data_IF_332994556686
#
_entry.id   IF_332994556686
#
_cell.length_a   1.000
_cell.length_b   1.000
_cell.length_c   1.000
_cell.angle_alpha   90.00
_cell.angle_beta   90.00
_cell.angle_gamma   90.00
#
_symmetry.space_group_name_H-M   'P 1'
#
loop_
_entity.id
_entity.type
_entity.pdbx_description
1 polymer ?
#
# COMPACT_ATOMS: atom_id res chain seq x y z
N UNK A 1 -7.51 -6.42 -6.63
CA UNK A 1 -6.02 -6.26 -6.22
C UNK A 1 -5.97 -5.33 -5.67
N UNK A 2 -5.30 -5.02 -4.59
CA UNK A 2 -5.08 -3.92 -3.72
C UNK A 2 -3.06 -3.78 -3.23
N UNK A 3 -2.87 -2.27 -3.38
CA UNK A 3 -1.92 -2.40 -3.06
C UNK A 3 -1.20 -1.42 -1.75
N UNK A 4 -0.06 -2.35 -1.24
CA UNK A 4 0.73 -1.14 -0.43
C UNK A 4 1.78 -0.91 -0.83
N UNK A 5 2.30 0.32 0.10
CA UNK A 5 3.53 1.16 -0.25
C UNK A 5 4.08 0.76 1.16
N UNK A 6 5.65 0.12 1.35
CA UNK A 6 6.63 0.69 2.53
C UNK A 6 7.60 0.38 2.24
N UNK A 7 8.64 0.37 2.93
CA UNK A 7 9.73 0.70 2.68
C UNK A 7 10.52 -0.61 2.72
N UNK A 8 11.66 -1.03 2.27
CA UNK A 8 12.29 -2.51 1.81
C UNK A 8 12.25 -2.52 3.53
N UNK A 9 12.97 -2.30 4.24
CA UNK A 9 13.24 -2.84 5.33
C UNK A 9 12.04 -2.96 6.44
N UNK A 10 10.68 -2.51 6.36
CA UNK A 10 9.85 -3.52 6.92
C UNK A 10 9.29 -4.49 6.08
N UNK A 11 9.49 -4.82 4.96
CA UNK A 11 9.16 -5.93 4.15
C UNK A 11 10.47 -7.09 4.70
N UNK A 12 11.30 -6.85 4.94
CA UNK A 12 12.61 -7.67 5.06
C UNK A 12 12.11 -7.85 6.82
N UNK A 13 11.50 -7.19 7.41
CA UNK A 13 11.18 -6.99 9.05
C UNK A 13 9.85 -8.12 9.21
N UNK A 14 9.27 -7.98 7.81
CA UNK A 14 8.34 -8.90 8.30
C UNK A 14 8.17 -10.33 7.54
N UNK A 15 9.24 -10.65 6.53
CA UNK A 15 9.00 -11.87 5.96
C UNK A 15 9.24 -12.82 6.67
N UNK A 16 10.14 -13.06 7.81
CA UNK A 16 10.40 -14.10 8.95
C UNK A 16 9.13 -14.12 9.66
N UNK A 17 8.30 -13.18 10.06
CA UNK A 17 7.01 -13.15 10.96
C UNK A 17 6.16 -13.85 9.94
N UNK A 18 6.02 -13.90 8.91
CA UNK A 18 4.58 -14.37 8.08
C UNK A 18 3.60 -12.97 8.57
N UNK A 19 3.79 -12.18 8.65
CA UNK A 19 2.75 -10.92 9.20
C UNK A 19 3.17 -9.79 9.09
N UNK A 20 2.53 -8.99 8.89
CA UNK A 20 2.89 -7.52 8.31
C UNK A 20 2.14 -6.44 9.32
N UNK A 21 2.63 -6.00 10.35
CA UNK A 21 1.93 -5.43 11.34
C UNK A 21 2.40 -3.73 11.33
N UNK A 22 2.55 -2.95 10.49
CA UNK A 22 2.96 -1.60 10.18
C UNK A 22 2.45 -0.31 11.53
N UNK A 23 3.06 0.43 11.80
CA UNK A 23 2.81 1.21 13.10
C UNK A 23 0.81 1.94 12.93
N UNK A 24 0.92 2.02 11.57
CA UNK A 24 -0.60 2.47 11.61
C UNK A 24 -1.56 1.93 12.24
N UNK A 25 -1.26 0.13 12.15
CA UNK A 25 -2.45 -0.74 12.82
C UNK A 25 -2.44 -0.18 14.35
N UNK A 26 -1.43 -0.35 15.23
CA UNK A 26 -1.70 0.30 16.84
C UNK A 26 -2.64 1.65 16.68
N UNK A 27 -1.95 2.67 15.48
CA UNK A 27 -2.07 4.17 15.57
C UNK A 27 -3.68 4.24 15.62
N UNK A 28 -3.87 3.95 14.38
CA UNK A 28 -5.15 3.62 13.57
C UNK A 28 -6.50 2.70 13.63
N UNK A 29 -5.92 2.12 13.54
CA UNK A 29 -6.55 0.20 13.71
C UNK A 29 -6.70 -0.17 12.36
N UNK A 30 -6.14 0.11 11.30
CA UNK A 30 -5.77 -0.60 10.22
C UNK A 30 -4.45 -0.08 9.31
N UNK A 31 -4.18 -1.06 8.08
CA UNK A 31 -3.03 -0.64 7.21
C UNK A 31 -3.52 0.12 6.28
N UNK A 32 -2.97 1.31 5.83
CA UNK A 32 -3.67 1.76 4.47
C UNK A 32 -3.31 1.16 3.31
N UNK A 33 -3.74 1.48 2.31
CA UNK A 33 -3.90 0.64 0.90
C UNK A 33 -4.58 1.55 -0.09
N UNK A 34 -4.21 1.25 -0.99
CA UNK A 34 -4.95 1.74 -2.59
C UNK A 34 -5.25 0.82 -3.47
N UNK A 35 -5.83 1.45 -4.45
CA UNK A 35 -6.15 0.52 -5.73
C UNK A 35 -5.18 1.16 -6.58
N UNK A 36 -5.13 0.57 -7.54
CA UNK A 36 -4.47 0.29 -8.72
C UNK A 36 -4.34 2.00 -9.54
N UNK A 37 -5.35 2.66 -9.27
CA UNK A 37 -5.90 4.47 -9.52
C UNK A 37 -5.44 5.03 -8.59
N UNK A 38 -5.40 4.63 -7.52
CA UNK A 38 -5.35 5.60 -6.10
C UNK A 38 -3.85 5.59 -5.73
N UNK A 39 -2.85 4.77 -6.07
CA UNK A 39 -1.33 4.43 -5.27
C UNK A 39 -0.10 5.17 -5.92
N UNK A 40 -0.37 6.01 -7.01
CA UNK A 40 0.32 6.94 -7.68
C UNK A 40 0.36 8.73 -6.75
N UNK A 41 -0.76 8.81 -6.96
CA UNK A 41 -1.38 10.01 -5.91
C UNK A 41 -0.84 10.10 -4.13
N UNK A 42 -0.88 8.60 -3.94
CA UNK A 42 -0.59 8.24 -2.31
C UNK A 42 0.82 8.53 -2.64
N UNK A 43 1.57 8.11 -3.07
CA UNK A 43 2.95 8.41 -3.05
C UNK A 43 3.38 9.07 -3.50
N UNK A 44 3.18 10.14 -4.61
CA UNK A 44 3.18 11.67 -4.85
C UNK A 44 3.10 12.53 -3.59
N UNK A 45 1.97 12.23 -2.44
CA UNK A 45 1.39 13.36 -1.18
C UNK A 45 2.39 12.99 -0.63
N UNK A 46 2.74 11.46 -0.20
CA UNK A 46 3.08 10.92 1.22
C UNK A 46 4.87 10.43 1.41
N UNK A 47 5.04 10.13 -0.21
CA UNK A 47 6.63 9.37 -0.32
C UNK A 47 7.35 10.05 -1.17
N UNK A 48 7.18 11.51 -1.70
CA UNK A 48 8.14 12.00 -2.37
C UNK A 48 9.76 12.08 -2.41
N UNK A 49 10.34 11.32 -3.40
CA UNK A 49 11.70 11.63 -3.29
C UNK A 49 12.34 10.06 -2.55
N UNK A 50 11.25 9.44 -2.29
CA UNK A 50 11.68 8.28 -1.30
C UNK A 50 12.05 6.69 -2.23
N UNK A 51 13.53 6.85 -1.95
CA UNK A 51 14.23 6.11 -3.00
C UNK A 51 13.97 4.18 -2.52
N UNK A 52 13.34 4.28 -1.57
CA UNK A 52 13.72 2.15 -0.86
C UNK A 52 12.19 1.57 -0.30
N UNK A 53 11.66 2.13 -1.40
CA UNK A 53 9.71 2.14 -1.69
C UNK A 53 9.58 0.37 -2.31
N UNK A 54 9.08 0.00 -1.92
CA UNK A 54 8.01 -1.33 -2.75
C UNK A 54 6.79 -0.86 -2.56
N UNK A 55 6.17 -2.37 -3.39
CA UNK A 55 4.42 -2.02 -3.48
C UNK A 55 4.37 -3.43 -3.30
N UNK A 56 3.42 -3.81 -2.23
CA UNK A 56 2.79 -5.25 -2.06
C UNK A 56 1.95 -5.45 -3.17
N UNK A 57 1.56 -6.18 -4.28
CA UNK A 57 0.18 -6.54 -4.90
C UNK A 57 -0.59 -7.56 -4.02
N UNK A 58 -1.51 -7.03 -3.38
CA UNK A 58 -2.33 -8.00 -2.24
C UNK A 58 -3.78 -8.56 -3.02
N UNK A 59 -3.70 -10.06 -2.72
CA UNK A 59 -5.03 -10.55 -3.26
C UNK A 59 -5.96 -10.38 -1.96
N UNK A 60 -7.27 -9.12 -2.16
CA UNK A 60 -8.42 -9.15 -1.27
C UNK A 60 -8.61 -10.57 -0.73
N UNK A 61 -8.66 -11.13 -1.79
CA UNK A 61 -9.26 -13.14 -1.21
C UNK A 61 -9.03 -13.71 -0.57
N UNK A 62 -7.83 -13.34 -0.14
CA UNK A 62 -6.67 -14.08 0.41
C UNK A 62 -6.67 -13.26 1.87
N UNK A 63 -6.80 -12.46 2.28
CA UNK A 63 -6.81 -11.47 3.58
C UNK A 63 -8.17 -12.51 4.49
N UNK A 64 -7.25 -12.49 5.73
CA UNK A 64 -7.38 -12.96 7.04
C UNK A 64 -8.31 -12.18 7.78
N UNK A 65 -7.98 -10.49 7.55
CA UNK A 65 -8.02 -9.00 7.97
C UNK A 65 -9.35 -9.00 7.17
N UNK A 66 -10.43 -8.10 8.28
CA UNK A 66 -11.69 -7.59 7.61
C UNK A 66 -11.08 -6.01 6.88
N UNK A 67 -11.38 -6.21 5.12
CA UNK A 67 -10.90 -5.17 4.40
C UNK A 67 -12.36 -4.08 4.26
N UNK A 68 -12.27 -2.98 4.89
CA UNK A 68 -12.71 -1.68 4.79
C UNK A 68 -12.28 -1.08 3.52
N UNK A 69 -13.32 0.00 2.89
CA UNK A 69 -13.19 1.14 2.17
C UNK A 69 -13.40 2.31 2.63
N UNK A 70 -12.89 2.84 3.12
CA UNK A 70 -13.14 3.98 4.12
C UNK A 70 -12.41 5.46 3.43
N UNK A 71 -13.05 7.03 3.41
CA UNK A 71 -12.99 8.13 2.69
C UNK A 71 -11.59 8.37 3.86
N UNK A 72 -10.45 9.44 3.64
CA UNK A 72 -9.29 9.59 4.39
C UNK A 72 -10.35 10.70 5.42
N UNK A 73 -9.83 10.08 6.79
CA UNK A 73 -10.65 11.07 7.41
C UNK A 73 -9.39 12.53 8.16
N UNK A 74 -8.34 12.19 7.90
CA UNK A 74 -7.49 12.93 8.40
C UNK A 74 -7.72 14.61 8.05
N UNK A 75 -7.78 15.42 8.66
CA UNK A 75 -7.43 16.83 8.13
C UNK A 75 -6.45 17.20 7.76
N UNK A 76 -6.14 17.91 6.55
CA UNK A 76 -4.85 18.09 5.88
C UNK A 76 -4.86 17.34 5.29
N UNK A 77 -5.26 15.87 5.06
CA UNK A 77 -5.44 15.30 4.07
C UNK A 77 -5.39 15.73 2.20
N UNK A 78 -4.51 15.91 1.36
CA UNK A 78 -4.73 16.31 0.08
C UNK A 78 -5.27 15.16 -0.54
N UNK A 79 -5.37 13.77 -0.70
CA UNK A 79 -5.74 13.04 -1.62
C UNK A 79 -7.11 13.37 -1.72
N UNK A 80 -7.89 12.54 -3.00
CA UNK A 80 -9.73 12.76 -3.12
C UNK A 80 -10.15 12.20 -2.16
N UNK A 81 -11.45 12.59 -1.99
CA UNK A 81 -12.08 12.30 -1.14
C UNK A 81 -13.05 10.80 -1.23
N UNK A 82 -12.23 10.20 -1.70
CA UNK A 82 -12.54 8.79 -2.77
C UNK A 82 -12.31 7.81 -1.44
N UNK A 83 -13.17 6.37 -1.51
CA UNK A 83 -12.71 5.16 -0.31
C UNK A 83 -11.57 5.25 -0.87
N UNK A 84 -10.56 4.69 0.16
CA UNK A 84 -9.66 3.88 0.50
C UNK A 84 -9.54 2.62 0.91
N UNK A 85 -8.94 1.17 0.30
CA UNK A 85 -8.91 0.28 0.99
C UNK A 85 -7.60 0.16 2.50
N UNK A 86 -9.02 -0.37 2.98
CA UNK A 86 -8.06 -0.37 4.86
C UNK A 86 -8.14 -1.78 5.49
N UNK A 87 -6.67 -2.25 5.93
CA UNK A 87 -6.85 -3.65 6.49
C UNK A 87 -7.06 -3.47 7.56
N UNK A 88 -8.21 -4.40 8.11
CA UNK A 88 -8.72 -3.84 9.71
C UNK A 88 -7.91 -4.98 10.14
N UNK A 89 -6.77 -5.07 10.37
CA UNK A 89 -6.01 -6.22 11.18
C UNK A 89 -4.53 -6.34 10.61
N UNK A 90 -3.49 -7.41 10.79
CA UNK A 90 -2.24 -7.55 10.18
C UNK A 90 -2.64 -8.42 9.08
N UNK A 91 -1.50 -7.94 7.95
CA UNK A 91 -1.64 -8.47 7.04
C UNK A 91 -1.14 -10.09 6.68
N UNK A 92 -1.73 -11.00 6.28
CA UNK A 92 -1.12 -12.49 6.10
C UNK A 92 -0.25 -12.16 4.83
N UNK A 93 1.08 -12.99 5.06
CA UNK A 93 1.87 -12.38 3.84
C UNK A 93 1.30 -13.48 2.32
N UNK A 94 0.83 -14.80 2.88
CA UNK A 94 -0.05 -15.31 2.30
C UNK A 94 -0.88 -14.54 1.23
N UNK A 95 -1.26 -13.48 1.33
CA UNK A 95 -1.90 -13.09 0.63
C UNK A 95 -1.52 -11.97 -0.72
N UNK A 96 -0.16 -11.69 0.01
CA UNK A 96 0.83 -10.97 -1.19
C UNK A 96 1.03 -11.69 -1.64
N UNK A 97 0.71 -11.32 -3.33
CA UNK A 97 0.68 -12.34 -4.32
C UNK A 97 2.04 -11.82 -5.37
N UNK A 98 2.27 -10.92 -4.98
CA UNK A 98 3.61 -9.48 -5.67
C UNK A 98 4.40 -8.79 -5.24
N UNK A 99 5.57 -8.77 -5.38
CA UNK A 99 6.39 -7.18 -4.69
C UNK A 99 7.07 -6.90 -5.83
N UNK A 100 6.77 -4.95 -5.93
CA UNK A 100 7.24 -4.75 -7.31
C UNK A 100 8.63 -3.47 -6.26
N UNK A 101 9.40 -3.20 -7.27
CA UNK A 101 10.09 -2.10 -6.82
C UNK A 101 9.51 -1.01 -7.22
N UNK A 102 9.80 0.28 -6.75
CA UNK A 102 8.78 1.25 -6.66
C UNK A 102 9.73 3.01 -6.42
N UNK A 103 10.55 2.77 -7.37
CA UNK A 103 11.39 3.64 -7.29
C UNK A 103 11.08 5.31 -7.67
N UNK A 104 11.20 6.03 -7.22
CA UNK A 104 10.61 7.54 -7.85
C UNK A 104 11.65 7.74 -8.89
N UNK A 105 10.89 8.54 -9.39
CA UNK A 105 11.57 9.83 -10.90
C UNK A 105 12.49 10.34 -10.15
N UNK A 106 13.90 11.18 -10.97
CA UNK A 106 14.03 12.19 -10.82
C UNK A 106 13.50 13.43 -9.99
N UNK A 107 12.35 14.11 -10.37
CA UNK A 107 11.72 15.09 -9.81
C UNK A 107 11.41 14.56 -8.44
N UNK A 108 11.73 12.97 -7.95
CA UNK A 108 10.86 12.36 -6.89
C UNK A 108 9.82 12.25 -7.20
N UNK A 109 8.76 12.41 -8.03
CA UNK A 109 7.52 12.06 -8.41
C UNK A 109 7.91 10.51 -8.40
N UNK A 110 6.44 9.78 -8.53
CA UNK A 110 6.23 8.42 -9.03
C UNK A 110 5.42 7.83 -10.42
N UNK A 111 5.68 7.02 -10.77
CA UNK A 111 4.62 5.99 -11.83
C UNK A 111 4.39 4.81 -11.20
N UNK A 112 3.40 3.92 -12.16
CA UNK A 112 3.25 2.86 -12.09
C UNK A 112 4.17 1.76 -12.27
N UNK A 113 4.68 1.27 -11.64
CA UNK A 113 5.60 -0.06 -12.36
C UNK A 113 5.49 -0.56 -13.67
N UNK A 114 5.50 -1.04 -14.69
CA UNK A 114 5.42 -1.95 -15.47
C UNK A 114 4.53 -3.04 -15.33
N UNK A 115 5.00 -3.53 -14.15
CA UNK A 115 4.50 -5.39 -14.00
C UNK A 115 3.27 -4.61 -13.21
N UNK A 116 2.52 -3.83 -12.60
CA UNK A 116 1.61 -3.26 -12.05
C UNK A 116 0.15 -2.55 -12.83
N UNK A 117 1.32 -1.88 -13.64
CA UNK A 117 0.55 -1.24 -14.62
C UNK A 117 -0.73 -1.97 -15.98
N UNK A 118 -0.08 -3.46 -15.99
CA UNK A 118 -0.84 -4.30 -16.49
C UNK A 118 -2.05 -5.19 -16.01
N UNK A 119 -2.23 -4.89 -14.39
CA UNK A 119 -3.29 -5.67 -13.80
C UNK A 119 -4.50 -5.30 -14.23
N UNK A 120 -5.50 -5.98 -14.10
CA UNK A 120 -6.52 -5.65 -14.13
C UNK A 120 -7.29 -4.74 -13.19
N UNK A 121 -7.98 -3.47 -13.57
CA UNK A 121 -8.76 -2.54 -12.39
C UNK A 121 -9.64 -3.06 -12.24
N UNK A 122 -9.91 -3.26 -10.99
CA UNK A 122 -11.00 -3.70 -10.57
C UNK A 122 -12.36 -2.56 -9.75
#
# INVERSE_FOLDING_TARGET
MILHILRRAEWDDARPRGEYRPPSLDAEGFIHCSTIGQVVVTANIFFSGATDLLLLQIDERKLLAELKYEVPATIGDERPRTPFPHIHGALNLDAVVAVAEFPCEVDGSFKLPPSIRDLPSD
#
